data_IF_183359070803
#
_entry.id   IF_183359070803
#
_cell.length_a   1.000
_cell.length_b   1.000
_cell.length_c   1.000
_cell.angle_alpha   90.00
_cell.angle_beta   90.00
_cell.angle_gamma   90.00
#
_symmetry.space_group_name_H-M   'P 1'
#
loop_
_entity.id
_entity.type
_entity.pdbx_description
1 polymer ?
#
# COMPACT_ATOMS: atom_id res chain seq x y z
N UNK A 1 -2.22 -32.21 64.32
CA UNK A 1 -2.08 -31.13 63.21
C UNK A 1 -2.70 -31.31 62.06
N UNK A 2 -3.74 -30.70 61.66
CA UNK A 2 -4.93 -30.53 60.57
C UNK A 2 -4.18 -30.39 59.62
N UNK A 3 -3.74 -31.02 58.72
CA UNK A 3 -3.71 -30.92 57.18
C UNK A 3 -5.03 -30.62 56.00
N UNK A 4 -6.22 -29.68 56.68
CA UNK A 4 -7.44 -30.21 56.36
C UNK A 4 -8.36 -29.24 55.80
N UNK A 5 -7.30 -28.10 55.37
CA UNK A 5 -7.94 -27.22 53.99
C UNK A 5 -7.05 -26.58 53.15
N UNK A 6 -6.17 -27.43 52.36
CA UNK A 6 -5.38 -27.01 51.15
C UNK A 6 -6.17 -27.08 50.24
N UNK A 7 -7.08 -27.48 50.08
CA UNK A 7 -8.38 -27.33 48.82
C UNK A 7 -9.23 -26.07 49.36
N UNK A 8 -9.63 -25.57 50.22
CA UNK A 8 -10.52 -24.50 50.70
C UNK A 8 -9.21 -23.45 49.76
N UNK A 9 -8.27 -23.36 50.77
CA UNK A 9 -7.00 -22.37 50.29
C UNK A 9 -7.42 -22.11 48.62
N UNK A 10 -6.79 -23.37 48.38
CA UNK A 10 -6.60 -23.39 46.67
C UNK A 10 -7.71 -22.34 45.84
N UNK A 11 -9.57 -22.91 46.50
CA UNK A 11 -10.60 -22.04 46.08
C UNK A 11 -10.22 -20.79 46.55
N UNK A 12 -9.90 -20.67 47.46
CA UNK A 12 -9.93 -19.13 47.70
C UNK A 12 -9.16 -18.29 47.17
N UNK A 13 -7.51 -18.89 46.81
CA UNK A 13 -6.85 -18.39 45.82
C UNK A 13 -7.26 -18.15 44.40
N UNK A 14 -8.01 -19.13 44.02
CA UNK A 14 -8.40 -18.95 42.54
C UNK A 14 -9.39 -17.65 42.44
N UNK A 15 -10.39 -17.86 43.32
CA UNK A 15 -11.07 -16.90 43.56
C UNK A 15 -10.74 -15.44 43.42
N UNK A 16 -9.80 -15.48 44.48
CA UNK A 16 -9.22 -13.86 44.20
C UNK A 16 -8.57 -13.64 43.07
N UNK A 17 -7.87 -14.47 42.65
CA UNK A 17 -6.91 -14.40 41.48
C UNK A 17 -8.27 -14.06 40.22
N UNK A 18 -8.96 -14.64 40.22
CA UNK A 18 -10.24 -14.06 39.19
C UNK A 18 -10.88 -13.04 39.34
N UNK A 19 -11.59 -12.67 40.46
CA UNK A 19 -12.07 -11.25 41.17
C UNK A 19 -10.57 -9.85 40.64
N UNK A 20 -9.49 -10.52 40.89
CA UNK A 20 -8.06 -9.63 40.36
C UNK A 20 -8.21 -9.23 39.05
N UNK A 21 -8.00 -10.66 38.46
CA UNK A 21 -7.94 -10.73 37.09
C UNK A 21 -9.13 -9.71 36.12
N UNK A 22 -10.37 -10.13 36.42
CA UNK A 22 -11.58 -9.21 36.22
C UNK A 22 -11.85 -7.88 36.31
N UNK A 23 -10.99 -7.48 37.68
CA UNK A 23 -10.59 -5.98 37.63
C UNK A 23 -9.55 -5.30 37.24
N UNK A 24 -8.94 -5.96 36.72
CA UNK A 24 -7.32 -5.80 35.99
C UNK A 24 -7.83 -5.45 34.37
N UNK A 25 -8.76 -6.57 33.52
CA UNK A 25 -8.70 -6.50 32.66
C UNK A 25 -9.82 -5.11 32.24
N UNK A 26 -11.14 -4.99 33.47
CA UNK A 26 -11.86 -4.07 33.25
C UNK A 26 -11.14 -2.43 33.11
N UNK A 27 -10.13 -2.74 34.23
CA UNK A 27 -9.09 -1.34 33.85
C UNK A 27 -8.98 -0.99 32.68
N UNK A 28 -8.10 -1.83 31.95
CA UNK A 28 -7.49 -1.64 30.73
C UNK A 28 -8.87 -1.66 29.94
N UNK A 29 -9.91 -2.12 29.84
CA UNK A 29 -10.87 -1.83 28.67
C UNK A 29 -11.54 -0.65 28.86
N UNK A 30 -11.67 -0.06 30.43
CA UNK A 30 -12.81 0.85 30.66
C UNK A 30 -11.71 1.90 31.03
N UNK A 31 -11.14 1.89 31.60
CA UNK A 31 -10.16 3.30 32.35
C UNK A 31 -8.96 3.57 31.05
N UNK A 32 -8.34 2.84 30.77
CA UNK A 32 -7.36 3.36 29.89
C UNK A 32 -7.78 3.01 28.40
N UNK A 33 -9.42 2.75 28.00
CA UNK A 33 -9.72 2.76 26.30
C UNK A 33 -8.58 1.95 25.58
N UNK A 34 -7.83 0.43 25.99
CA UNK A 34 -7.26 -0.20 25.46
C UNK A 34 -7.78 -0.25 23.80
N UNK A 35 -9.11 -1.09 23.72
CA UNK A 35 -9.70 -0.93 22.23
C UNK A 35 -9.80 0.08 21.00
N UNK A 36 -9.85 1.68 21.96
CA UNK A 36 -9.80 2.55 21.03
C UNK A 36 -8.68 2.63 20.61
N UNK A 37 -7.26 2.27 21.52
CA UNK A 37 -5.88 2.71 20.99
C UNK A 37 -5.93 1.61 19.77
N UNK A 38 -6.60 0.33 19.92
CA UNK A 38 -6.01 -0.73 19.03
C UNK A 38 -7.03 -0.56 17.75
N UNK A 39 -8.10 0.19 17.76
CA UNK A 39 -9.13 0.70 16.43
C UNK A 39 -8.43 1.88 15.96
N UNK A 40 -7.49 2.80 16.68
CA UNK A 40 -6.99 3.85 16.26
C UNK A 40 -5.23 3.04 16.00
N UNK A 41 -4.69 2.34 16.09
CA UNK A 41 -3.61 1.38 15.71
C UNK A 41 -4.00 0.79 13.62
N UNK A 42 -5.20 0.10 13.83
CA UNK A 42 -6.17 -0.49 12.77
C UNK A 42 -6.12 0.81 11.88
N UNK A 43 -7.35 2.14 12.40
CA UNK A 43 -7.22 2.63 11.18
C UNK A 43 -6.58 3.66 10.44
N UNK A 44 -4.90 3.91 11.83
CA UNK A 44 -4.33 4.83 11.03
C UNK A 44 -3.13 4.19 10.47
N UNK A 45 -2.26 2.96 10.84
CA UNK A 45 -1.09 2.09 10.82
C UNK A 45 -1.72 1.59 9.70
N UNK A 46 -2.65 0.62 9.95
CA UNK A 46 -2.92 -0.42 8.88
C UNK A 46 -4.09 0.27 8.01
N UNK A 47 -4.11 1.68 7.75
CA UNK A 47 -4.77 2.25 6.81
C UNK A 47 -6.07 2.22 6.83
N UNK A 48 -7.00 2.01 7.38
CA UNK A 48 -8.42 1.61 7.85
C UNK A 48 -9.11 2.86 7.71
N UNK A 49 -8.48 3.65 7.80
CA UNK A 49 -9.48 5.37 7.63
C UNK A 49 -8.89 6.14 6.04
N UNK A 50 -9.80 5.53 5.21
CA UNK A 50 -9.78 5.89 3.59
C UNK A 50 -9.47 7.28 3.41
N UNK A 51 -10.48 8.00 4.24
CA UNK A 51 -10.25 9.66 4.19
C UNK A 51 -9.31 10.49 4.64
N UNK A 52 -8.60 9.90 5.79
CA UNK A 52 -7.57 10.22 6.41
C UNK A 52 -6.34 10.09 5.60
N UNK A 53 -6.27 8.35 4.95
CA UNK A 53 -5.05 8.29 4.21
C UNK A 53 -5.31 8.54 2.85
N UNK A 54 -5.66 9.46 2.23
CA UNK A 54 -5.75 10.03 1.06
C UNK A 54 -5.98 10.76 1.07
N UNK A 55 -5.98 12.03 2.04
CA UNK A 55 -6.11 13.38 2.66
C UNK A 55 -4.37 13.72 3.14
N UNK A 56 -3.77 12.28 3.84
CA UNK A 56 -2.55 12.40 4.11
C UNK A 56 -1.13 12.53 2.98
N UNK A 57 -1.88 11.43 2.31
CA UNK A 57 -1.31 11.42 1.07
C UNK A 57 -1.33 12.52 -0.37
N UNK A 58 -1.94 12.70 -0.35
CA UNK A 58 -2.30 14.24 -0.73
C UNK A 58 -1.60 15.67 -0.59
N UNK A 59 -1.60 15.94 0.69
CA UNK A 59 -1.14 17.07 1.80
C UNK A 59 0.53 16.61 1.64
N UNK A 60 0.99 14.89 1.74
CA UNK A 60 2.05 14.87 1.55
C UNK A 60 3.13 14.55 0.88
N UNK A 61 2.22 14.30 -0.62
CA UNK A 61 2.88 13.81 -1.51
C UNK A 61 3.67 14.54 -2.31
N UNK A 62 3.56 15.99 -2.49
CA UNK A 62 4.53 16.90 -3.15
C UNK A 62 6.33 17.32 -2.03
N UNK A 63 6.02 17.04 -0.77
CA UNK A 63 7.19 16.42 0.20
C UNK A 63 7.70 15.37 0.01
N UNK A 64 6.87 14.18 -0.20
CA UNK A 64 7.67 13.10 0.01
C UNK A 64 8.21 12.73 -1.40
N UNK A 65 7.99 13.74 -2.75
CA UNK A 65 8.44 13.42 -3.68
C UNK A 65 9.69 13.70 -4.07
N UNK A 66 10.35 14.73 -2.76
CA UNK A 66 11.80 15.13 -2.84
C UNK A 66 12.85 13.97 -2.16
N UNK A 67 14.09 13.93 -2.48
CA UNK A 67 14.94 13.38 -1.79
C UNK A 67 15.10 13.50 -0.09
N UNK A 68 15.18 12.78 0.40
CA UNK A 68 14.95 12.84 1.97
C UNK A 68 15.53 13.16 2.48
N UNK A 69 17.17 13.85 2.37
CA UNK A 69 18.22 14.60 3.07
C UNK A 69 16.85 16.05 2.96
N UNK A 70 16.16 16.58 2.43
CA UNK A 70 15.79 18.34 2.43
C UNK A 70 14.01 17.68 3.04
N UNK A 71 13.94 17.12 3.56
CA UNK A 71 12.93 16.46 4.14
C UNK A 71 12.65 16.75 5.74
N UNK A 72 12.26 17.80 6.60
CA UNK A 72 12.12 17.92 7.92
C UNK A 72 10.84 17.55 8.73
N UNK A 73 11.46 17.12 9.76
CA UNK A 73 10.21 16.38 10.65
C UNK A 73 9.17 17.41 11.05
N UNK A 74 9.48 18.82 11.10
CA UNK A 74 8.21 19.80 11.72
C UNK A 74 7.22 20.33 10.69
N UNK A 75 7.97 19.85 9.53
CA UNK A 75 6.89 19.70 8.39
C UNK A 75 6.38 18.76 7.63
N UNK A 76 6.72 17.60 8.54
CA UNK A 76 6.08 16.20 8.18
C UNK A 76 4.90 16.43 9.13
N UNK A 77 4.99 17.08 10.48
CA UNK A 77 4.05 17.00 11.74
C UNK A 77 3.27 18.19 11.31
N UNK A 78 3.48 18.91 10.90
CA UNK A 78 2.64 20.15 10.62
C UNK A 78 1.46 19.48 9.44
N UNK A 79 1.93 19.17 8.41
CA UNK A 79 1.07 18.51 7.63
C UNK A 79 0.32 17.17 7.71
N UNK A 80 1.10 16.37 8.66
CA UNK A 80 0.01 15.34 9.64
C UNK A 80 -1.09 16.07 10.22
N UNK A 81 -0.99 17.57 11.13
CA UNK A 81 -2.05 18.06 11.89
C UNK A 81 -3.24 18.51 10.45
N UNK A 82 -2.32 19.52 9.51
CA UNK A 82 -3.07 19.75 8.49
C UNK A 82 -4.27 18.70 8.37
N UNK A 83 -3.46 17.22 7.72
CA UNK A 83 -4.48 16.41 7.25
C UNK A 83 -5.43 15.34 8.43
N UNK A 84 -5.37 15.48 9.51
CA UNK A 84 -6.37 15.29 10.56
C UNK A 84 -7.20 16.25 10.23
N UNK A 85 -6.85 17.59 10.56
CA UNK A 85 -8.24 18.22 9.90
C UNK A 85 -9.24 18.63 9.02
N UNK A 86 -8.41 18.13 7.93
CA UNK A 86 -9.29 17.74 6.76
C UNK A 86 -10.19 16.73 6.61
N UNK A 87 -10.00 15.64 7.67
CA UNK A 87 -10.37 14.65 7.68
C UNK A 87 -11.32 14.04 8.65
N UNK A 88 -12.32 12.80 8.66
CA UNK A 88 -13.21 12.67 10.01
C UNK A 88 -12.13 12.33 11.05
N UNK A 89 -10.92 11.61 10.96
CA UNK A 89 -10.30 11.86 12.14
C UNK A 89 -10.28 12.98 13.43
N UNK A 90 -10.40 14.35 12.74
CA UNK A 90 -10.60 15.29 13.76
C UNK A 90 -11.69 15.38 14.82
N UNK A 91 -12.96 14.32 14.67
CA UNK A 91 -13.49 13.64 15.32
C UNK A 91 -13.17 12.53 16.49
N UNK A 92 -12.02 11.85 16.43
CA UNK A 92 -11.72 11.34 17.23
C UNK A 92 -10.68 12.11 19.00
N UNK A 93 -10.85 10.72 19.81
CA UNK A 93 -10.23 11.40 21.05
C UNK A 93 -9.07 12.45 20.87
N UNK A 94 -8.97 13.43 21.56
CA UNK A 94 -7.75 14.14 21.92
C UNK A 94 -6.42 13.19 21.93
N UNK A 95 -6.68 12.17 22.72
CA UNK A 95 -5.62 11.21 23.19
C UNK A 95 -4.89 10.27 22.32
N UNK A 96 -5.88 10.04 21.16
CA UNK A 96 -5.54 9.20 20.27
C UNK A 96 -4.65 10.27 19.56
N UNK A 97 -5.16 10.99 18.85
CA UNK A 97 -4.76 12.25 18.29
C UNK A 97 -3.29 13.10 18.60
N UNK A 98 -3.27 13.02 19.76
CA UNK A 98 -1.43 13.80 20.69
C UNK A 98 -0.96 12.40 20.34
N UNK A 99 -0.87 10.87 20.33
CA UNK A 99 -0.52 9.75 20.09
C UNK A 99 0.58 9.63 18.46
N UNK A 100 -0.36 10.06 17.92
CA UNK A 100 -0.11 10.03 16.41
C UNK A 100 1.18 10.80 16.18
N UNK A 101 2.49 10.62 15.39
CA UNK A 101 3.68 11.47 15.36
C UNK A 101 4.30 11.01 13.73
N UNK A 102 3.88 12.16 12.86
CA UNK A 102 4.88 11.80 11.55
C UNK A 102 7.11 11.77 11.94
N UNK A 103 7.13 10.27 11.23
CA UNK A 103 8.65 10.39 11.83
C UNK A 103 9.71 10.10 10.13
N UNK A 104 10.74 10.13 10.35
CA UNK A 104 11.74 9.35 8.83
C UNK A 104 12.20 8.51 9.76
N UNK A 105 12.55 7.31 8.65
CA UNK A 105 13.79 6.27 9.10
C UNK A 105 14.97 6.65 8.80
N UNK A 106 15.99 6.17 9.43
CA UNK A 106 17.66 6.16 9.01
C UNK A 106 16.93 5.64 7.46
N UNK A 107 17.83 6.87 6.62
CA UNK A 107 18.12 6.54 5.17
C UNK A 107 18.99 6.90 4.38
N UNK A 108 19.42 6.72 3.74
CA UNK A 108 20.60 6.20 2.55
C UNK A 108 20.93 7.43 1.52
N UNK A 109 22.03 7.65 1.19
CA UNK A 109 21.75 8.53 0.04
C UNK A 109 21.20 8.26 -0.96
N UNK A 110 20.16 8.96 -1.82
CA UNK A 110 19.53 8.48 -3.07
C UNK A 110 18.30 8.07 -2.76
N UNK A 111 17.55 8.20 -1.43
CA UNK A 111 16.20 7.58 -1.05
C UNK A 111 15.24 9.03 -1.42
N UNK A 112 14.02 8.62 -1.37
CA UNK A 112 12.77 9.51 -1.61
C UNK A 112 12.52 9.38 -0.28
N UNK A 113 11.50 10.91 -0.18
CA UNK A 113 10.88 10.74 0.76
C UNK A 113 10.09 9.35 1.28
N UNK A 114 9.08 9.21 0.30
CA UNK A 114 8.07 8.12 0.24
C UNK A 114 8.20 7.21 0.70
N UNK A 115 9.87 6.32 0.37
CA UNK A 115 10.31 5.07 1.27
C UNK A 115 10.69 5.11 2.98
N UNK A 116 11.67 6.82 3.21
CA UNK A 116 12.01 6.88 4.32
C UNK A 116 10.93 7.27 5.73
N UNK A 117 9.73 7.69 5.21
CA UNK A 117 8.36 8.01 5.59
C UNK A 117 7.74 7.37 6.26
N UNK A 118 7.62 7.48 7.93
CA UNK A 118 6.49 6.91 8.75
C UNK A 118 6.05 7.06 9.74
N UNK A 119 4.21 6.57 9.79
CA UNK A 119 3.82 7.18 10.96
C UNK A 119 3.97 6.29 12.46
N UNK A 120 3.91 7.34 13.43
CA UNK A 120 4.53 6.29 14.64
C UNK A 120 2.97 6.93 15.44
N UNK A 121 2.97 6.02 16.79
CA UNK A 121 1.80 5.86 17.54
C UNK A 121 2.96 6.02 18.74
N UNK A 122 2.18 6.17 19.85
CA UNK A 122 2.98 6.31 20.76
C UNK A 122 2.37 5.74 22.01
N UNK A 123 2.61 4.93 22.55
CA UNK A 123 2.11 3.73 23.46
C UNK A 123 3.07 4.52 24.94
N UNK A 124 2.41 4.80 25.69
CA UNK A 124 2.87 5.22 27.14
C UNK A 124 2.65 4.17 28.42
N UNK A 125 3.32 4.09 29.48
CA UNK A 125 2.53 3.08 30.71
C UNK A 125 1.26 3.14 30.87
N UNK A 126 0.41 2.70 31.34
CA UNK A 126 0.10 0.92 31.18
C UNK A 126 -0.03 0.17 30.17
N UNK A 127 -0.51 1.23 28.59
CA UNK A 127 -1.21 0.57 27.82
C UNK A 127 0.46 -0.52 26.45
N UNK A 128 1.33 -0.14 27.11
CA UNK A 128 2.84 -0.95 26.59
C UNK A 128 2.62 -2.37 27.19
N UNK A 129 2.49 -2.59 28.39
CA UNK A 129 2.34 -3.94 28.95
C UNK A 129 1.53 -5.07 27.66
N UNK A 130 0.44 -4.60 27.00
CA UNK A 130 -0.11 -5.23 26.00
C UNK A 130 0.03 -4.82 24.17
N UNK A 131 0.52 -3.55 24.19
CA UNK A 131 1.36 -3.01 23.19
C UNK A 131 2.73 -2.87 23.12
N UNK A 132 3.34 -4.26 23.41
CA UNK A 132 4.92 -3.79 23.63
C UNK A 132 5.38 -3.54 22.24
N UNK A 133 6.88 -3.21 22.56
CA UNK A 133 7.48 -2.38 21.48
C UNK A 133 8.03 -3.56 20.68
N UNK A 134 7.68 -4.69 20.59
CA UNK A 134 7.87 -5.88 19.55
C UNK A 134 6.21 -5.77 18.79
N UNK A 135 5.96 -5.44 19.06
CA UNK A 135 3.77 -5.58 18.62
C UNK A 135 4.33 -4.00 17.45
N UNK A 136 4.71 -3.15 18.52
CA UNK A 136 5.07 -1.55 17.78
C UNK A 136 5.51 -2.00 15.95
N UNK A 137 6.86 -2.88 16.46
CA UNK A 137 7.73 -2.70 15.38
C UNK A 137 6.91 -3.58 14.23
N UNK A 138 6.10 -4.23 14.69
CA UNK A 138 5.02 -5.50 13.90
C UNK A 138 4.37 -4.31 13.14
N UNK A 139 3.66 -3.53 13.50
CA UNK A 139 2.65 -2.54 13.15
C UNK A 139 3.22 -1.82 11.56
N UNK A 140 4.75 -1.16 12.17
CA UNK A 140 5.53 -0.28 11.29
C UNK A 140 6.02 -0.91 10.29
N UNK A 141 6.00 -2.14 10.12
CA UNK A 141 6.46 -2.91 9.60
C UNK A 141 5.40 -3.39 7.93
N UNK A 142 4.03 -3.53 9.01
CA UNK A 142 3.11 -3.54 8.24
C UNK A 142 2.69 -2.05 7.58
N UNK A 143 2.58 -1.09 8.56
CA UNK A 143 1.95 0.76 7.65
C UNK A 143 3.33 0.73 6.41
N UNK A 144 4.53 0.27 6.51
CA UNK A 144 5.40 0.53 5.14
C UNK A 144 5.10 -0.03 4.35
N UNK A 145 4.55 -1.31 4.45
CA UNK A 145 4.29 -2.21 3.13
C UNK A 145 2.89 -1.94 2.55
N UNK A 146 1.80 -1.62 3.48
CA UNK A 146 0.73 -0.68 3.20
C UNK A 146 0.63 0.65 2.49
N UNK A 147 1.57 1.20 3.23
CA UNK A 147 1.73 2.83 2.53
C UNK A 147 2.22 2.30 0.82
N UNK A 148 3.39 1.82 0.74
CA UNK A 148 3.93 1.58 -0.42
C UNK A 148 2.89 1.04 -1.39
N UNK A 149 1.92 0.00 -1.02
CA UNK A 149 0.74 -0.47 -2.05
C UNK A 149 -0.26 0.76 -1.97
N UNK A 150 -0.33 1.50 -1.05
CA UNK A 150 -1.24 2.75 -1.06
C UNK A 150 -0.69 3.48 -2.29
N UNK A 151 0.66 4.09 -2.20
CA UNK A 151 1.15 4.64 -3.38
C UNK A 151 0.99 4.64 -4.74
N UNK A 152 1.09 3.09 -4.69
CA UNK A 152 1.22 2.61 -6.12
C UNK A 152 -0.45 2.84 -6.67
N UNK A 153 -1.62 2.38 -5.91
CA UNK A 153 -2.96 2.69 -6.05
C UNK A 153 -3.18 3.64 -6.34
N UNK A 154 -2.90 4.98 -5.62
CA UNK A 154 -3.06 6.24 -5.70
C UNK A 154 -2.33 6.98 -7.33
N UNK A 155 -1.09 6.75 -7.43
CA UNK A 155 -0.49 6.66 -8.52
C UNK A 155 -1.00 6.08 -9.88
N UNK A 156 -1.43 4.84 -9.64
CA UNK A 156 -2.58 4.37 -11.08
C UNK A 156 -2.98 4.72 -11.28
N UNK A 157 -4.31 5.39 -9.86
CA UNK A 157 -5.79 6.02 -10.30
C UNK A 157 -5.44 7.19 -11.27
N UNK A 158 -4.00 8.28 -10.48
CA UNK A 158 -3.78 9.66 -11.54
C UNK A 158 -3.57 9.42 -12.76
N UNK A 159 -2.79 8.31 -12.86
CA UNK A 159 -2.65 7.62 -14.64
C UNK A 159 -3.51 7.28 -15.19
N UNK A 160 -4.72 6.85 -14.67
CA UNK A 160 -5.74 6.06 -15.13
C UNK A 160 -6.80 7.97 -15.61
N UNK A 161 -6.79 8.28 -14.72
CA UNK A 161 -7.56 9.51 -14.65
C UNK A 161 -7.08 10.46 -15.99
N UNK A 162 -5.53 10.82 -16.11
CA UNK A 162 -5.07 11.15 -17.17
C UNK A 162 -5.18 10.76 -18.31
N UNK A 163 -5.11 9.82 -18.78
CA UNK A 163 -5.03 8.96 -19.75
C UNK A 163 -6.91 9.21 -20.46
N UNK A 164 -7.55 8.90 -19.72
CA UNK A 164 -8.73 9.12 -20.16
C UNK A 164 -9.21 10.58 -20.33
N UNK A 165 -8.56 11.29 -19.32
CA UNK A 165 -8.33 12.71 -19.95
C UNK A 165 -8.03 12.87 -21.52
N UNK A 166 -7.23 12.53 -21.48
CA UNK A 166 -5.89 12.57 -22.92
C UNK A 166 -6.40 11.65 -24.48
N UNK A 167 -7.61 11.77 -24.19
CA UNK A 167 -8.08 10.64 -25.17
C UNK A 167 -8.54 11.56 -26.57
N UNK A 168 -8.81 13.15 -26.19
CA UNK A 168 -8.59 13.75 -27.35
C UNK A 168 -7.40 14.53 -28.31
N UNK A 169 -6.44 14.46 -27.30
CA UNK A 169 -5.07 14.67 -27.92
C UNK A 169 -4.50 13.51 -28.36
N UNK A 170 -4.58 12.79 -28.11
CA UNK A 170 -4.25 11.39 -28.64
C UNK A 170 -5.36 10.79 -29.83
N UNK A 171 -6.70 11.10 -30.45
CA UNK A 171 -6.94 11.26 -31.36
C UNK A 171 -6.60 11.99 -32.44
N UNK A 172 -5.45 13.54 -31.97
CA UNK A 172 -4.81 14.04 -32.81
C UNK A 172 -3.79 13.32 -33.57
N UNK A 173 -3.18 12.47 -32.99
CA UNK A 173 -1.87 11.69 -33.29
C UNK A 173 -1.87 10.02 -33.78
N UNK A 174 -2.79 9.84 -34.53
CA UNK A 174 -2.91 8.14 -35.08
C UNK A 174 -2.29 7.83 -34.93
N UNK A 175 -1.28 7.86 -35.23
CA UNK A 175 0.28 6.85 -35.37
C UNK A 175 0.06 6.06 -34.20
N UNK A 176 0.09 7.00 -32.81
CA UNK A 176 0.01 6.33 -31.35
C UNK A 176 -0.96 5.67 -31.01
N UNK A 177 -2.04 5.42 -31.69
CA UNK A 177 -3.38 5.09 -30.87
C UNK A 177 -2.88 3.83 -30.79
N UNK A 178 -2.31 2.56 -31.31
CA UNK A 178 -1.90 1.18 -31.40
C UNK A 178 -1.28 1.17 -30.08
N UNK A 179 -0.39 1.68 -29.60
CA UNK A 179 0.83 2.53 -28.56
C UNK A 179 0.04 2.46 -26.63
N UNK A 180 -0.43 3.80 -27.47
CA UNK A 180 -1.78 4.15 -26.27
C UNK A 180 -2.90 2.91 -26.18
N UNK A 181 -3.41 2.16 -26.92
CA UNK A 181 -4.53 1.38 -26.78
C UNK A 181 -3.09 -0.50 -26.10
N UNK A 182 -1.91 -0.59 -26.03
CA UNK A 182 -1.40 -1.25 -25.50
C UNK A 182 -1.20 -0.81 -23.62
N UNK A 183 -0.57 0.47 -23.70
CA UNK A 183 -0.73 1.15 -22.57
C UNK A 183 -2.27 1.19 -21.70
N UNK A 184 -2.67 0.83 -22.35
CA UNK A 184 -3.91 1.11 -21.70
C UNK A 184 -4.30 -0.61 -21.11
N UNK A 185 -4.07 -1.83 -21.99
CA UNK A 185 -4.16 -2.87 -21.46
C UNK A 185 -3.24 -3.40 -20.42
N UNK A 186 -1.90 -2.93 -20.35
CA UNK A 186 -0.88 -3.00 -19.02
C UNK A 186 -1.72 -2.23 -17.96
N UNK A 187 -1.94 -1.02 -18.20
CA UNK A 187 -2.38 -0.11 -16.73
C UNK A 187 -3.77 -0.63 -16.40
N UNK A 188 -4.27 -1.71 -17.35
CA UNK A 188 -5.59 -2.15 -16.75
C UNK A 188 -5.09 -3.81 -15.77
N UNK A 189 -4.02 -4.39 -16.28
CA UNK A 189 -3.50 -5.47 -15.49
C UNK A 189 -2.81 -4.93 -14.16
N UNK A 190 -2.21 -3.61 -14.46
CA UNK A 190 -1.39 -2.99 -13.05
C UNK A 190 -2.47 -3.08 -12.23
N UNK A 191 -3.69 -2.02 -12.50
CA UNK A 191 -4.98 -1.37 -11.65
C UNK A 191 -5.41 -3.50 -11.04
N UNK A 192 -5.89 -4.07 -11.72
CA UNK A 192 -6.18 -5.02 -11.12
C UNK A 192 -5.08 -6.05 -10.00
N UNK A 193 -4.31 -6.00 -10.47
CA UNK A 193 -3.26 -6.62 -9.51
C UNK A 193 -3.28 -5.77 -7.94
N UNK A 194 -3.29 -4.48 -8.42
CA UNK A 194 -2.87 -3.16 -6.85
C UNK A 194 -4.73 -3.71 -6.33
N UNK A 195 -5.44 -3.85 -6.70
CA UNK A 195 -6.76 -3.63 -6.05
C UNK A 195 -7.29 -4.84 -5.27
N UNK A 196 -6.55 -6.85 -6.17
CA UNK A 196 -6.57 -7.47 -5.67
C UNK A 196 -5.87 -7.39 -4.53
N UNK A 197 -4.53 -7.37 -4.28
CA UNK A 197 -3.76 -6.99 -3.35
C UNK A 197 -4.58 -6.27 -2.08
N UNK A 198 -4.73 -5.14 -2.23
CA UNK A 198 -5.33 -4.34 -1.55
C UNK A 198 -6.75 -4.74 -0.76
N UNK A 199 -7.46 -5.84 -1.30
CA UNK A 199 -8.66 -6.18 -0.97
C UNK A 199 -8.30 -7.52 -0.43
N UNK A 200 -7.31 -8.06 -0.34
CA UNK A 200 -6.91 -9.25 0.27
C UNK A 200 -6.28 -8.75 1.84
N UNK A 201 -5.07 -7.87 1.78
CA UNK A 201 -4.87 -7.34 2.91
C UNK A 201 -5.91 -6.76 3.64
N UNK A 202 -6.73 -6.21 3.69
CA UNK A 202 -8.05 -5.24 4.33
C UNK A 202 -9.29 -6.15 4.34
N UNK A 203 -9.63 -6.49 3.42
CA UNK A 203 -10.87 -7.24 3.65
C UNK A 203 -11.31 -8.49 4.04
N UNK A 204 -9.73 -9.75 3.95
CA UNK A 204 -9.35 -10.45 4.68
C UNK A 204 -8.55 -11.37 5.52
N UNK A 205 -7.62 -10.59 5.41
CA UNK A 205 -7.00 -10.65 6.52
C UNK A 205 -7.43 -9.72 7.62
N UNK A 206 -6.65 -8.28 7.53
CA UNK A 206 -6.73 -8.04 8.81
C UNK A 206 -8.41 -7.38 9.30
N UNK A 207 -9.51 -7.44 8.57
CA UNK A 207 -11.30 -7.21 8.78
C UNK A 207 -11.24 -8.74 9.81
N UNK A 208 -10.87 -9.66 9.41
CA UNK A 208 -11.22 -11.17 9.82
C UNK A 208 -10.34 -10.92 10.99
N UNK A 209 -9.30 -10.98 11.25
CA UNK A 209 -8.56 -11.07 12.45
C UNK A 209 -8.84 -10.11 13.22
N UNK A 210 -8.98 -8.77 12.61
CA UNK A 210 -10.15 -7.55 13.46
C UNK A 210 -11.03 -8.25 14.45
N UNK A 211 -11.99 -8.80 13.62
CA UNK A 211 -13.60 -9.10 14.28
C UNK A 211 -13.26 -10.74 15.50
N UNK A 212 -11.72 -11.43 14.84
CA UNK A 212 -11.74 -12.01 16.11
C UNK A 212 -10.88 -11.49 17.55
N UNK A 213 -10.54 -10.59 16.96
CA UNK A 213 -10.29 -9.94 18.09
C UNK A 213 -10.87 -9.18 18.94
N UNK A 214 -11.79 -8.70 18.52
CA UNK A 214 -12.93 -7.72 19.50
C UNK A 214 -14.30 -8.84 20.26
N UNK A 215 -14.23 -10.01 18.82
CA UNK A 215 -14.85 -11.22 19.85
C UNK A 215 -14.64 -11.47 20.96
N UNK A 216 -13.13 -11.75 21.01
CA UNK A 216 -12.35 -12.27 22.40
C UNK A 216 -12.30 -11.15 23.01
N UNK A 217 -11.97 -10.10 23.06
CA UNK A 217 -12.69 -9.03 24.09
C UNK A 217 -14.08 -8.69 24.69
N UNK A 218 -14.99 -9.21 23.39
CA UNK A 218 -16.52 -8.72 24.19
C UNK A 218 -16.90 -10.06 25.07
N UNK A 219 -16.10 -10.85 24.53
CA UNK A 219 -16.31 -12.62 25.43
C UNK A 219 -16.30 -12.46 27.39
N UNK A 220 -15.17 -11.17 27.36
CA UNK A 220 -14.05 -10.96 28.36
C UNK A 220 -13.80 -12.44 29.21
N UNK A 221 -13.45 -13.60 28.43
CA UNK A 221 -12.87 -14.75 28.71
C UNK A 221 -11.45 -14.95 29.24
N UNK A 222 -11.03 -14.36 30.70
CA UNK A 222 -9.71 -14.81 30.50
C UNK A 222 -8.86 -13.48 31.59
N UNK A 223 -8.16 -13.70 31.32
CA UNK A 223 -7.15 -12.95 31.99
C UNK A 223 -5.94 -11.72 31.32
N UNK A 224 -5.31 -11.33 32.12
CA UNK A 224 -4.65 -9.78 31.10
C UNK A 224 -3.58 -10.90 30.08
N UNK A 225 -2.95 -11.81 30.87
CA UNK A 225 -1.96 -12.99 29.55
C UNK A 225 -3.02 -13.35 28.45
N UNK A 226 -3.68 -13.92 28.28
CA UNK A 226 -4.87 -14.22 27.62
C UNK A 226 -5.17 -13.09 27.08
N UNK A 227 -5.08 -11.51 27.17
CA UNK A 227 -5.35 -10.74 26.12
C UNK A 227 -3.96 -10.42 25.14
N UNK A 228 -2.81 -10.85 26.17
CA UNK A 228 -1.66 -10.00 25.39
C UNK A 228 -1.63 -11.31 24.22
N UNK A 229 -1.95 -12.69 24.24
CA UNK A 229 -2.08 -13.99 23.84
C UNK A 229 -2.93 -13.41 22.61
N UNK A 230 -3.92 -12.92 22.72
CA UNK A 230 -4.63 -12.93 21.58
C UNK A 230 -4.52 -11.32 20.68
N UNK A 231 -3.66 -10.75 21.31
CA UNK A 231 -3.42 -9.58 20.70
C UNK A 231 -1.98 -9.84 19.69
N UNK A 232 -1.31 -10.79 20.21
CA UNK A 232 -0.24 -10.94 19.39
C UNK A 232 -0.55 -11.98 18.31
N UNK A 233 -1.47 -13.45 18.57
CA UNK A 233 -2.09 -13.87 17.67
C UNK A 233 -3.12 -13.47 16.05
N UNK A 234 -3.46 -11.73 16.67
CA UNK A 234 -3.91 -11.03 15.66
C UNK A 234 -2.71 -10.57 15.01
N UNK A 235 -1.99 -9.91 15.33
CA UNK A 235 -1.17 -9.62 14.84
C UNK A 235 0.10 -10.19 14.28
N UNK A 236 0.27 -11.17 14.81
CA UNK A 236 1.32 -12.44 13.56
C UNK A 236 0.51 -12.90 12.79
N UNK A 237 -0.61 -13.52 12.66
CA UNK A 237 -1.60 -13.52 11.89
C UNK A 237 -1.95 -12.64 10.53
N UNK A 238 -1.49 -11.12 11.13
CA UNK A 238 -1.43 -10.02 9.98
C UNK A 238 -0.58 -10.45 8.96
N UNK A 239 0.67 -10.21 9.91
CA UNK A 239 2.11 -10.18 9.43
C UNK A 239 2.59 -11.13 8.46
N UNK A 240 1.83 -12.21 9.12
CA UNK A 240 2.14 -13.27 7.95
C UNK A 240 1.66 -13.94 7.10
N UNK A 241 0.47 -13.11 6.65
CA UNK A 241 -0.26 -13.41 5.72
C UNK A 241 -0.36 -11.71 4.83
N UNK A 242 -0.39 -10.54 5.17
CA UNK A 242 -0.16 -9.48 4.25
C UNK A 242 1.19 -8.90 3.85
N UNK A 243 2.42 -9.78 4.72
CA UNK A 243 3.99 -9.98 4.33
C UNK A 243 3.96 -11.02 3.25
N UNK A 244 2.68 -11.85 3.02
CA UNK A 244 3.00 -13.58 2.22
C UNK A 244 4.07 -14.39 2.69
N UNK A 245 4.44 -14.33 3.85
CA UNK A 245 5.86 -14.85 4.55
C UNK A 245 5.23 -16.37 4.56
N UNK A 246 6.61 -16.82 3.65
CA UNK A 246 6.09 -18.76 3.75
C UNK A 246 6.72 -19.51 4.73
N UNK A 247 6.47 -20.37 5.26
CA UNK A 247 6.90 -21.04 6.42
C UNK A 247 8.24 -22.27 5.86
N UNK A 248 8.37 -21.85 4.63
CA UNK A 248 9.49 -23.06 3.80
C UNK A 248 10.32 -22.21 3.90
N UNK A 249 11.22 -22.75 5.28
CA UNK A 249 12.83 -22.37 5.24
C UNK A 249 13.61 -22.35 3.88
N UNK A 250 14.27 -20.77 3.98
CA UNK A 250 14.80 -20.31 2.84
C UNK A 250 14.42 -19.62 1.59
N UNK A 251 13.27 -19.25 2.16
CA UNK A 251 12.09 -18.45 0.91
C UNK A 251 11.49 -17.45 1.54
N UNK A 252 11.43 -17.08 2.82
CA UNK A 252 10.15 -16.44 3.50
C UNK A 252 10.02 -14.97 3.33
N UNK A 253 10.81 -14.54 2.26
CA UNK A 253 10.26 -13.38 1.63
C UNK A 253 10.43 -13.05 0.31
N UNK A 254 10.24 -14.24 -0.31
CA UNK A 254 10.47 -14.27 -1.89
C UNK A 254 10.12 -14.16 -2.65
N UNK A 255 8.34 -13.59 -2.12
CA UNK A 255 6.92 -13.18 -2.89
C UNK A 255 6.82 -12.01 -2.02
N UNK A 256 7.18 -11.43 -1.06
CA UNK A 256 7.16 -10.05 -0.51
C UNK A 256 7.62 -9.29 -1.32
N UNK A 257 9.28 -9.77 -1.78
CA UNK A 257 10.33 -9.14 -2.52
C UNK A 257 9.76 -8.83 -4.21
N UNK A 258 9.35 -10.01 -4.23
CA UNK A 258 9.32 -9.80 -6.45
C UNK A 258 8.03 -8.99 -5.80
N UNK A 259 6.73 -8.87 -4.19
CA UNK A 259 5.59 -7.97 -5.05
C UNK A 259 6.19 -6.52 -5.03
N UNK A 260 6.79 -6.33 -4.11
CA UNK A 260 8.07 -5.05 -3.90
C UNK A 260 8.84 -4.52 -5.21
N UNK A 261 9.09 -5.39 -6.07
CA UNK A 261 9.82 -5.64 -7.13
C UNK A 261 8.86 -4.84 -8.45
N UNK A 262 7.60 -5.98 -7.98
CA UNK A 262 6.30 -5.31 -8.87
C UNK A 262 6.00 -3.36 -8.64
N UNK A 263 5.95 -3.64 -7.57
CA UNK A 263 5.42 -2.46 -7.24
C UNK A 263 6.33 -1.11 -7.93
N UNK A 264 7.63 -1.16 -7.37
CA UNK A 264 8.97 -0.15 -8.20
C UNK A 264 8.86 -0.49 -9.81
N UNK A 265 8.27 -1.75 -10.32
CA UNK A 265 8.27 -1.86 -12.10
C UNK A 265 7.07 -0.41 -12.39
N UNK A 266 5.75 -1.15 -11.51
CA UNK A 266 4.76 0.22 -11.70
C UNK A 266 4.63 1.35 -11.79
N UNK A 267 5.79 1.73 -10.59
CA UNK A 267 6.10 3.13 -10.52
C UNK A 267 7.05 3.65 -11.82
N UNK A 268 8.06 3.26 -12.08
CA UNK A 268 9.01 3.60 -13.50
C UNK A 268 8.40 3.45 -14.51
N UNK A 269 6.95 2.24 -14.59
CA UNK A 269 6.33 2.36 -15.89
C UNK A 269 5.35 3.68 -16.17
N UNK A 270 4.78 4.05 -14.90
CA UNK A 270 4.06 5.42 -14.97
C UNK A 270 4.77 6.45 -15.50
N UNK A 271 6.18 6.46 -14.94
CA UNK A 271 7.21 7.55 -15.44
C UNK A 271 7.51 7.37 -16.84
N UNK A 272 7.41 6.07 -17.35
CA UNK A 272 7.82 6.37 -18.58
C UNK A 272 6.33 6.93 -19.73
N UNK A 273 5.25 6.49 -19.11
CA UNK A 273 3.99 6.47 -19.54
C UNK A 273 3.62 8.16 -19.70
N UNK A 274 4.34 9.07 -18.38
CA UNK A 274 3.92 10.41 -18.32
C UNK A 274 5.15 10.98 -19.37
N UNK A 275 6.22 10.38 -19.68
CA UNK A 275 6.98 11.07 -20.50
C UNK A 275 6.26 10.77 -22.17
N UNK A 276 6.05 9.75 -22.42
CA UNK A 276 4.72 9.38 -23.59
C UNK A 276 3.98 10.17 -23.66
N UNK A 277 3.12 10.54 -22.38
CA UNK A 277 2.24 11.37 -22.33
C UNK A 277 2.94 12.83 -22.70
N UNK A 278 4.08 13.22 -22.36
CA UNK A 278 4.47 14.55 -22.81
C UNK A 278 4.79 14.42 -24.24
N UNK A 279 5.29 13.49 -24.35
CA UNK A 279 5.80 13.67 -26.27
C UNK A 279 4.65 13.84 -27.06
N UNK A 280 3.33 13.09 -26.68
CA UNK A 280 2.01 12.76 -27.53
C UNK A 280 1.48 14.45 -27.73
N UNK A 281 1.51 14.93 -26.19
CA UNK A 281 0.96 16.34 -25.72
C UNK A 281 1.63 17.14 -27.16
N UNK A 282 3.12 17.54 -27.00
CA UNK A 282 3.72 18.11 -27.43
C UNK A 282 3.23 18.15 -29.32
N UNK A 283 3.83 16.23 -29.52
CA UNK A 283 3.25 16.31 -31.24
C UNK A 283 1.77 16.98 -31.63
N UNK A 284 0.95 16.87 -30.71
CA UNK A 284 -0.38 17.22 -30.77
C UNK A 284 -0.59 18.41 -31.07
N UNK A 285 0.16 19.71 -30.43
CA UNK A 285 -0.07 20.95 -30.71
C UNK A 285 0.82 21.13 -31.61
N UNK A 286 2.09 20.61 -32.21
CA UNK A 286 2.48 20.92 -33.45
C UNK A 286 1.87 21.06 -34.59
N UNK A 287 1.10 19.82 -35.06
CA UNK A 287 0.06 19.65 -35.84
C UNK A 287 -0.74 20.92 -35.97
N UNK A 288 -1.53 21.15 -34.42
CA UNK A 288 -2.42 22.17 -34.29
C UNK A 288 -1.65 23.67 -34.93
N UNK A 289 -1.02 23.88 -34.63
CA UNK A 289 -0.36 25.35 -35.06
C UNK A 289 0.23 25.22 -36.86
N UNK A 290 0.79 23.73 -37.23
CA UNK A 290 0.63 23.62 -38.45
C UNK A 290 -0.73 23.94 -39.42
N UNK A 291 -2.00 23.53 -38.94
CA UNK A 291 -2.81 23.36 -39.50
C UNK A 291 -3.73 24.61 -39.01
N UNK A 292 -3.38 25.32 -37.94
CA UNK A 292 -3.88 27.27 -38.02
C UNK A 292 -3.05 27.72 -38.91
N UNK A 293 -1.63 27.31 -39.04
CA UNK A 293 -1.02 28.76 -40.04
C UNK A 293 -1.33 28.36 -41.40
N UNK A 294 -1.83 27.43 -41.95
CA UNK A 294 -2.66 26.81 -42.67
C UNK A 294 -4.25 27.58 -43.41
N UNK A 295 -4.63 27.84 -41.87
CA UNK A 295 -5.98 28.50 -41.68
C UNK A 295 -6.15 30.14 -42.17
N UNK A 296 -4.48 30.65 -41.94
CA UNK A 296 -4.18 31.86 -41.94
C UNK A 296 -4.76 32.13 -40.14
N UNK A 297 -4.79 31.50 -39.04
CA UNK A 297 -4.91 31.98 -38.07
C UNK A 297 -3.77 31.91 -37.29
N UNK A 298 -3.27 32.92 -36.97
CA UNK A 298 -2.41 33.01 -36.07
C UNK A 298 -2.01 32.97 -35.01
N UNK A 299 -2.91 32.21 -33.89
CA UNK A 299 -2.61 32.28 -32.94
C UNK A 299 -1.38 32.81 -32.17
N UNK A 300 -1.51 34.16 -31.69
CA UNK A 300 -0.17 34.58 -30.65
C UNK A 300 0.04 34.44 -29.67
N UNK A 301 -0.68 33.46 -28.87
CA UNK A 301 -0.49 32.93 -27.59
C UNK A 301 0.46 31.95 -27.55
N UNK A 302 1.61 32.00 -27.33
CA UNK A 302 2.97 31.25 -26.15
C UNK A 302 3.55 30.29 -27.10
N UNK A 303 4.27 31.01 -28.18
CA UNK A 303 5.20 29.99 -29.08
C UNK A 303 6.34 29.47 -27.76
N UNK A 304 6.32 30.67 -27.29
CA UNK A 304 7.96 30.42 -26.29
C UNK A 304 7.67 29.05 -25.37
N UNK A 305 6.47 29.06 -24.48
CA UNK A 305 6.17 28.22 -23.86
C UNK A 305 6.19 26.51 -24.88
N UNK A 306 5.07 26.54 -25.53
CA UNK A 306 5.16 25.12 -26.47
C UNK A 306 6.87 24.63 -26.59
N UNK A 307 7.26 25.71 -27.62
CA UNK A 307 8.84 25.32 -27.87
C UNK A 307 9.54 25.08 -26.70
N UNK A 308 9.16 25.43 -25.53
CA UNK A 308 10.45 25.15 -24.25
C UNK A 308 9.98 23.60 -23.52
N UNK A 309 8.77 22.96 -24.09
CA UNK A 309 8.74 21.48 -23.60
C UNK A 309 8.81 20.59 -24.56
N UNK A 310 8.87 21.38 -25.95
CA UNK A 310 9.70 20.35 -27.13
C UNK A 310 11.04 20.27 -26.98
N UNK A 311 11.72 21.14 -27.05
CA UNK A 311 13.06 21.55 -26.70
C UNK A 311 13.60 20.76 -25.65
N UNK A 312 12.76 20.94 -24.47
CA UNK A 312 13.36 20.32 -23.19
C UNK A 312 13.23 18.74 -23.24
N UNK A 313 12.56 17.71 -24.05
CA UNK A 313 12.22 16.74 -24.42
C UNK A 313 13.08 16.11 -25.84
N UNK A 314 14.20 15.62 -25.27
CA UNK A 314 15.47 15.60 -26.10
C UNK A 314 15.33 13.61 -26.29
N UNK A 315 14.38 13.35 -25.58
CA UNK A 315 14.65 11.70 -25.42
C UNK A 315 13.47 11.47 -26.88
N UNK A 316 14.25 10.51 -27.92
CA UNK A 316 13.45 10.06 -29.07
C UNK A 316 12.50 9.34 -28.45
N UNK A 317 11.20 9.41 -29.34
CA UNK A 317 10.08 8.38 -29.24
C UNK A 317 10.30 6.85 -28.95
N UNK A 318 11.19 6.43 -30.05
CA UNK A 318 11.61 4.92 -29.73
C UNK A 318 11.96 4.36 -28.52
N UNK A 319 12.67 5.28 -27.60
CA UNK A 319 13.70 5.04 -26.27
C UNK A 319 12.06 4.60 -25.52
N UNK A 320 11.62 6.43 -25.41
CA UNK A 320 10.17 5.72 -24.80
C UNK A 320 9.70 4.90 -24.76
N UNK A 321 9.02 4.48 -26.16
CA UNK A 321 8.06 3.34 -25.90
C UNK A 321 8.98 1.85 -25.54
N UNK A 322 10.10 1.65 -26.04
CA UNK A 322 11.06 0.78 -25.87
C UNK A 322 10.87 0.25 -23.83
N UNK A 323 10.84 1.35 -23.52
CA UNK A 323 10.76 1.36 -21.48
C UNK A 323 9.88 0.98 -21.33
N UNK A 324 8.53 1.60 -21.85
CA UNK A 324 6.90 0.97 -21.46
C UNK A 324 6.95 -0.13 -22.08
N UNK A 325 7.39 -1.00 -23.16
CA UNK A 325 6.98 -2.33 -22.98
C UNK A 325 8.18 -3.33 -22.35
N UNK A 326 9.20 -2.99 -22.30
CA UNK A 326 10.10 -3.52 -21.14
C UNK A 326 9.77 -3.64 -19.90
N UNK A 327 9.52 -2.76 -18.97
CA UNK A 327 8.17 -2.45 -17.77
C UNK A 327 6.81 -2.99 -17.72
N UNK A 328 6.54 -3.39 -19.12
CA UNK A 328 5.68 -3.45 -19.32
C UNK A 328 5.42 -5.42 -19.27
N UNK A 329 6.47 -5.59 -19.56
CA UNK A 329 6.89 -7.05 -19.57
C UNK A 329 7.53 -7.64 -18.49
N UNK A 330 8.40 -6.96 -17.95
CA UNK A 330 9.11 -6.82 -16.48
C UNK A 330 7.97 -7.48 -15.73
N UNK A 331 6.89 -6.07 -15.45
CA UNK A 331 5.26 -6.30 -14.75
C UNK A 331 4.93 -7.75 -15.01
N UNK A 332 4.84 -7.96 -16.11
CA UNK A 332 3.62 -9.23 -16.65
C UNK A 332 4.76 -10.69 -15.92
N UNK A 333 6.46 -10.80 -16.24
CA UNK A 333 6.71 -11.71 -15.88
C UNK A 333 6.49 -11.67 -14.35
N UNK A 334 6.93 -11.27 -13.56
CA UNK A 334 7.06 -10.91 -11.95
C UNK A 334 5.63 -11.15 -11.93
N UNK A 335 4.39 -10.66 -12.00
CA UNK A 335 2.98 -11.01 -11.29
C UNK A 335 2.79 -12.88 -12.03
N UNK A 336 3.04 -13.22 -13.11
CA UNK A 336 3.30 -14.65 -13.29
C UNK A 336 3.78 -15.57 -12.73
N UNK A 337 4.98 -14.48 -11.60
CA UNK A 337 5.91 -15.68 -10.82
C UNK A 337 5.38 -15.73 -9.29
N UNK A 338 5.20 -14.30 -8.89
CA UNK A 338 4.07 -14.23 -7.95
C UNK A 338 2.56 -15.02 -8.04
N UNK A 339 1.79 -15.46 -9.06
CA UNK A 339 1.20 -16.26 -8.72
C UNK A 339 1.47 -17.59 -9.00
N UNK A 340 2.42 -18.09 -9.05
CA UNK A 340 2.68 -19.46 -9.22
C UNK A 340 3.66 -19.64 -8.03
N UNK A 341 3.96 -19.02 -7.73
CA UNK A 341 4.35 -19.03 -5.35
C UNK A 341 3.80 -18.74 -5.13
N UNK A 342 2.33 -18.26 -5.07
CA UNK A 342 1.05 -18.11 -4.30
C UNK A 342 0.49 -19.55 -4.27
N UNK A 343 0.75 -20.17 -5.24
CA UNK A 343 -0.56 -21.28 -5.65
C UNK A 343 0.17 -22.57 -4.45
N UNK A 344 1.76 -22.34 -4.44
CA UNK A 344 2.18 -23.53 -3.74
C UNK A 344 2.59 -22.88 -2.26
N UNK A 345 1.98 -21.93 -1.89
CA UNK A 345 1.74 -21.41 -0.46
C UNK A 345 1.63 -22.41 0.33
N UNK A 346 1.76 -22.80 1.54
CA UNK A 346 0.92 -23.85 2.57
C UNK A 346 -0.22 -22.68 2.81
N UNK A 347 -0.39 -21.71 3.66
CA UNK A 347 -1.49 -21.33 3.77
C UNK A 347 -2.91 -20.84 2.37
N UNK A 348 -4.15 -21.29 2.77
CA UNK A 348 -5.22 -21.77 1.60
C UNK A 348 -5.41 -20.08 1.60
N UNK A 349 -5.61 -19.25 2.34
CA UNK A 349 -5.59 -17.79 2.09
C UNK A 349 -5.01 -17.11 1.00
N UNK A 350 -3.72 -17.25 1.47
CA UNK A 350 -2.56 -17.09 0.50
C UNK A 350 -2.84 -17.73 -1.18
N UNK A 351 -3.30 -18.90 -1.22
CA UNK A 351 -3.47 -19.86 -2.61
C UNK A 351 -4.63 -18.98 -3.07
N UNK A 352 -5.20 -18.55 -2.45
CA UNK A 352 -6.94 -18.29 -3.30
C UNK A 352 -6.71 -16.53 -3.29
N UNK A 353 -5.66 -15.82 -3.05
CA UNK A 353 -5.45 -14.58 -3.80
C UNK A 353 -4.60 -14.97 -4.91
N UNK A 354 -3.14 -15.93 -5.26
CA UNK A 354 -2.87 -16.65 -6.29
C UNK A 354 -4.61 -16.86 -7.47
N UNK A 355 -5.39 -17.57 -7.31
CA UNK A 355 -6.26 -17.43 -8.07
C UNK A 355 -7.43 -16.49 -8.61
N UNK A 356 -7.29 -15.19 -7.28
CA UNK A 356 -8.12 -14.24 -7.34
C UNK A 356 -7.22 -13.50 -8.49
N UNK A 357 -6.09 -13.56 -8.18
CA UNK A 357 -4.63 -12.57 -9.16
C UNK A 357 -5.42 -13.11 -10.81
N UNK A 358 -5.12 -13.97 -10.76
CA UNK A 358 -5.35 -14.86 -12.04
C UNK A 358 -6.66 -15.00 -12.40
N UNK A 359 -7.37 -13.80 -12.02
CA UNK A 359 -8.89 -13.90 -12.55
C UNK A 359 -9.18 -14.36 -14.21
N UNK A 360 -10.09 -15.67 -14.96
CA UNK A 360 -10.10 -16.03 -15.94
C UNK A 360 -9.36 -16.67 -16.44
N UNK A 361 -8.07 -17.27 -15.61
CA UNK A 361 -6.94 -17.88 -16.07
C UNK A 361 -6.00 -17.00 -16.99
N UNK A 362 -5.88 -15.92 -16.73
CA UNK A 362 -5.25 -14.81 -17.50
C UNK A 362 -3.93 -15.03 -17.58
N UNK A 363 -3.58 -15.40 -16.08
CA UNK A 363 -1.95 -15.46 -16.68
C UNK A 363 -1.18 -16.77 -16.77
N UNK A 364 -2.16 -18.19 -16.81
CA UNK A 364 -2.32 -19.37 -17.39
C UNK A 364 -1.78 -19.36 -18.86
N UNK A 365 -3.51 -18.64 -19.48
CA UNK A 365 -3.09 -18.81 -20.85
C UNK A 365 -1.66 -17.73 -21.57
N UNK A 366 -1.67 -16.67 -20.81
CA UNK A 366 -0.64 -15.57 -20.95
C UNK A 366 1.08 -16.08 -21.45
N UNK A 367 0.88 -17.16 -20.50
CA UNK A 367 1.93 -18.28 -20.31
C UNK A 367 2.22 -19.45 -21.26
N UNK A 368 1.05 -19.79 -21.43
CA UNK A 368 0.67 -20.98 -22.89
C UNK A 368 1.28 -20.30 -24.08
N UNK A 369 0.33 -18.84 -24.41
CA UNK A 369 0.76 -18.22 -25.35
C UNK A 369 2.26 -17.69 -25.41
N UNK A 370 3.28 -17.02 -24.94
CA UNK A 370 4.59 -17.26 -24.32
C UNK A 370 5.57 -18.59 -25.31
N UNK A 371 5.43 -19.36 -24.31
CA UNK A 371 5.55 -20.84 -25.05
C UNK A 371 5.10 -21.12 -26.67
N UNK A 372 4.05 -20.90 -26.71
CA UNK A 372 3.63 -21.59 -28.43
C UNK A 372 4.16 -20.26 -29.04
N UNK A 373 4.94 -18.97 -28.93
CA UNK A 373 5.90 -18.03 -29.59
C UNK A 373 7.31 -18.18 -29.17
N UNK A 374 7.23 -19.04 -28.42
CA UNK A 374 9.04 -19.54 -28.19
C UNK A 374 9.49 -20.18 -29.30
N UNK A 375 7.83 -21.50 -29.19
CA UNK A 375 8.31 -22.56 -29.97
C UNK A 375 7.86 -22.27 -31.84
N UNK A 376 7.49 -21.56 -32.05
CA UNK A 376 6.79 -20.84 -33.40
C UNK A 376 8.19 -20.32 -34.65
N UNK A 377 8.71 -19.77 -33.45
CA UNK A 377 10.13 -18.97 -34.13
C UNK A 377 11.24 -19.92 -34.46
N UNK A 378 10.88 -21.41 -34.42
CA UNK A 378 12.06 -22.46 -34.44
C UNK A 378 11.71 -22.95 -36.14
N UNK A 379 10.54 -22.54 -37.13
CA UNK A 379 10.48 -23.34 -38.01
C UNK A 379 10.82 -22.54 -39.74
#
# INVERSE_FOLDING_TARGET
>A
MKYSDITGLEHSIDTAFQIASQRLFDIFLVKFKLMDHLLALKQYLMLGHGDFADQLMETLGPNLSRPANTLYRHNLTATLDTAIERSNARFDSTDIIRRLDARMLEYSHGEIGWDVFTLEYKVDAPLDTVLDPESMRKYMTLFQHLWQMRRVDVTLTQGWARLASASKTIARVPELQSSWHQVRIVLAEMIHFIRQMQSFSHLEVIDVSWKRLVEFTRKKEGDLDALIEAHQTYLERIEKKVLLISSKSGREESVLNQVREAFQTILQFREATDAFHNHTLAEAARRDSERDGHRGVYTTVGNDDIGRYARENTESLPRILRRVEQYSRTFSDLAMSIVVALNTHSDYECRFLGVRLSFSDFYRLKRERQLAAANGDGR
#
